data_IF_984101602257
#
_entry.id   IF_984101602257
#
_cell.length_a   1.000
_cell.length_b   1.000
_cell.length_c   1.000
_cell.angle_alpha   90.00
_cell.angle_beta   90.00
_cell.angle_gamma   90.00
#
_symmetry.space_group_name_H-M   'P 1'
#
loop_
_entity.id
_entity.type
_entity.pdbx_description
1 polymer ?
#
# COMPACT_ATOMS: atom_id res chain seq x y z
N UNK A 1 8.54 2.97 -4.86
CA UNK A 1 7.17 3.04 -4.34
C UNK A 1 6.81 1.89 -3.27
N UNK A 2 8.25 1.98 -2.54
CA UNK A 2 7.93 0.66 -1.74
C UNK A 2 7.60 0.64 -0.23
N UNK A 3 7.16 0.33 0.93
CA UNK A 3 7.01 0.18 2.44
C UNK A 3 5.67 1.35 2.12
N UNK A 4 4.18 0.20 2.59
CA UNK A 4 3.56 0.50 3.33
C UNK A 4 3.24 -0.92 4.27
N UNK A 5 4.10 -1.65 4.48
CA UNK A 5 3.65 -2.74 4.90
C UNK A 5 4.66 -2.99 6.06
N UNK A 6 5.24 -2.31 6.87
CA UNK A 6 5.87 -2.37 7.92
C UNK A 6 5.16 -1.59 8.56
N UNK A 7 3.82 -1.03 8.89
CA UNK A 7 3.28 -0.61 9.59
C UNK A 7 2.46 -1.61 10.58
N UNK A 8 2.64 -2.34 11.44
CA UNK A 8 1.87 -2.84 12.65
C UNK A 8 0.53 -2.25 13.07
N UNK A 9 0.35 -0.98 12.99
CA UNK A 9 -0.48 -0.31 13.29
C UNK A 9 -2.04 0.05 12.48
N UNK A 10 -1.61 -0.78 10.85
CA UNK A 10 -2.73 -0.25 10.19
C UNK A 10 -3.34 -1.93 9.64
N UNK A 11 -3.19 -3.09 10.61
CA UNK A 11 -3.44 -4.11 10.41
C UNK A 11 -4.22 -4.72 11.89
N UNK A 12 -5.35 -4.44 11.50
CA UNK A 12 -6.41 -4.64 12.28
C UNK A 12 -7.65 -5.46 11.54
N UNK A 13 -7.94 -6.44 11.61
CA UNK A 13 -9.24 -6.85 11.00
C UNK A 13 -9.37 -6.97 9.62
N UNK A 14 -8.09 -8.03 8.91
CA UNK A 14 -8.49 -9.35 8.26
C UNK A 14 -8.37 -10.37 8.46
N UNK A 15 -9.48 -11.22 8.60
CA UNK A 15 -9.22 -12.89 8.67
C UNK A 15 -7.89 -13.57 7.38
N UNK A 16 -7.21 -13.00 6.87
CA UNK A 16 -6.05 -13.95 6.04
C UNK A 16 -4.56 -14.29 6.97
N UNK A 17 -4.53 -15.29 6.83
CA UNK A 17 -3.83 -16.37 7.73
C UNK A 17 -2.27 -15.47 7.33
N UNK A 18 -1.88 -15.60 8.69
CA UNK A 18 -0.20 -15.13 8.89
C UNK A 18 0.89 -15.76 8.25
N UNK A 19 1.10 -15.65 7.31
CA UNK A 19 2.50 -15.90 6.69
C UNK A 19 3.54 -14.85 7.44
N UNK A 20 4.09 -15.66 8.41
CA UNK A 20 5.32 -15.22 9.01
C UNK A 20 6.35 -15.20 8.00
N UNK A 21 6.61 -13.53 7.01
CA UNK A 21 7.35 -13.30 6.58
C UNK A 21 8.18 -11.83 7.30
N UNK A 22 9.05 -12.71 8.02
CA UNK A 22 10.38 -12.55 8.48
C UNK A 22 11.37 -11.46 8.01
N UNK A 23 10.37 -10.14 7.42
CA UNK A 23 11.45 -9.07 7.79
C UNK A 23 12.31 -8.61 8.50
N UNK A 24 13.05 -8.27 8.98
CA UNK A 24 13.70 -7.23 10.01
C UNK A 24 13.01 -6.05 9.90
N UNK A 25 11.58 -5.93 10.38
CA UNK A 25 10.78 -4.55 9.82
C UNK A 25 11.46 -3.60 10.37
N UNK A 26 11.56 -2.34 9.81
CA UNK A 26 12.38 -1.17 10.57
C UNK A 26 11.02 0.07 10.06
N UNK A 27 10.69 0.61 11.95
CA UNK A 27 10.22 1.53 12.15
C UNK A 27 10.42 2.92 11.78
N UNK A 28 10.29 3.49 10.79
CA UNK A 28 10.44 5.03 10.27
C UNK A 28 9.91 6.25 10.79
N UNK A 29 9.89 7.22 11.84
CA UNK A 29 9.40 7.91 12.29
C UNK A 29 9.94 9.48 12.27
N UNK A 30 9.13 10.46 12.39
CA UNK A 30 9.42 11.54 12.86
C UNK A 30 10.09 11.83 14.33
N UNK A 31 10.08 12.47 15.07
CA UNK A 31 10.49 12.88 16.23
C UNK A 31 9.39 13.55 17.16
N UNK A 32 7.96 13.23 16.70
CA UNK A 32 6.81 13.15 17.68
C UNK A 32 7.25 13.04 18.55
N UNK A 33 6.29 14.18 19.86
CA UNK A 33 6.35 13.33 21.36
C UNK A 33 6.04 11.88 21.63
N UNK A 34 4.92 11.49 21.11
CA UNK A 34 4.60 9.82 21.08
C UNK A 34 5.30 8.71 20.81
N UNK A 35 6.30 9.25 19.54
CA UNK A 35 7.28 8.31 18.64
C UNK A 35 8.88 8.65 19.57
N UNK A 36 8.68 8.95 20.40
CA UNK A 36 9.81 9.83 21.34
C UNK A 36 9.65 8.35 22.61
N UNK A 37 8.54 8.45 23.11
CA UNK A 37 7.99 7.84 24.25
C UNK A 37 8.79 6.42 24.45
N UNK A 38 9.21 6.23 26.06
CA UNK A 38 10.28 4.91 26.39
C UNK A 38 9.52 3.52 25.86
N UNK A 39 8.24 3.61 26.36
CA UNK A 39 7.09 2.41 25.73
C UNK A 39 7.32 1.86 24.55
N UNK A 40 7.14 2.96 23.72
CA UNK A 40 6.91 2.51 22.26
C UNK A 40 8.54 1.66 21.89
N UNK A 41 9.67 2.65 21.84
CA UNK A 41 10.74 1.68 21.81
C UNK A 41 10.97 0.48 22.74
N UNK A 42 10.49 0.03 23.74
CA UNK A 42 10.37 -0.81 24.45
C UNK A 42 9.73 -2.72 23.93
N UNK A 43 8.69 -1.80 23.08
CA UNK A 43 7.51 -2.78 22.47
C UNK A 43 8.20 -3.15 21.06
N UNK A 44 9.02 -2.55 20.36
CA UNK A 44 9.48 -2.33 19.33
C UNK A 44 10.72 -3.64 19.69
N UNK A 45 11.38 -3.45 20.73
CA UNK A 45 12.79 -4.11 20.87
C UNK A 45 11.91 -5.21 21.32
N UNK A 46 10.81 -5.41 21.68
CA UNK A 46 10.06 -7.26 22.35
C UNK A 46 10.09 -7.33 20.76
N UNK A 47 9.44 -7.20 20.07
CA UNK A 47 9.15 -7.48 18.79
C UNK A 47 10.30 -7.54 17.64
N UNK A 48 11.48 -6.78 18.01
CA UNK A 48 12.83 -7.51 17.38
C UNK A 48 12.93 -6.03 16.47
N UNK A 49 12.29 -5.41 16.14
CA UNK A 49 12.15 -4.16 15.42
C UNK A 49 12.80 -2.56 15.57
N UNK A 50 13.58 -2.70 14.53
CA UNK A 50 14.45 -1.26 14.87
C UNK A 50 13.97 0.08 14.40
N UNK A 51 13.72 0.55 15.69
CA UNK A 51 13.46 1.83 15.05
C UNK A 51 14.20 2.66 14.89
N UNK A 52 14.38 3.43 13.71
CA UNK A 52 14.80 4.41 12.75
C UNK A 52 13.82 6.07 12.51
N UNK A 53 15.15 6.83 13.80
CA UNK A 53 14.32 8.46 13.33
C UNK A 53 15.19 9.04 12.89
N UNK A 54 14.51 10.16 12.25
CA UNK A 54 14.91 11.16 11.40
C UNK A 54 16.06 12.14 11.83
N UNK A 55 17.08 12.47 11.41
CA UNK A 55 17.46 13.66 11.53
C UNK A 55 16.77 15.05 11.60
N UNK A 56 16.73 16.21 12.16
CA UNK A 56 15.73 17.58 12.33
C UNK A 56 15.84 17.83 11.15
N UNK A 57 14.65 18.63 10.53
CA UNK A 57 15.05 19.38 9.50
C UNK A 57 14.64 18.63 8.18
N UNK A 58 14.45 17.37 7.82
CA UNK A 58 14.66 17.13 6.34
C UNK A 58 13.10 16.63 5.95
N UNK A 59 12.38 17.02 5.83
CA UNK A 59 10.79 16.68 5.32
C UNK A 59 10.78 15.32 4.62
N UNK A 60 11.58 15.84 3.24
CA UNK A 60 11.67 15.15 2.34
C UNK A 60 11.40 13.69 2.75
N UNK A 61 11.78 12.75 3.26
CA UNK A 61 11.73 11.22 3.73
C UNK A 61 10.78 10.49 4.15
N UNK A 62 9.52 11.53 4.39
CA UNK A 62 7.89 11.41 4.82
C UNK A 62 7.44 11.46 3.58
N UNK A 63 7.52 12.14 2.64
CA UNK A 63 6.87 12.27 1.70
C UNK A 63 5.71 11.23 0.84
N UNK A 64 6.23 10.18 1.23
CA UNK A 64 5.04 8.70 1.49
C UNK A 64 3.52 8.42 1.98
N UNK A 65 4.17 9.10 3.60
CA UNK A 65 2.97 8.75 4.27
C UNK A 65 2.06 10.45 4.19
N UNK A 66 3.25 11.57 4.44
CA UNK A 66 2.13 12.97 3.59
C UNK A 66 1.26 12.18 2.32
N UNK A 67 2.05 11.92 1.35
CA UNK A 67 1.09 11.49 0.20
C UNK A 67 -0.26 10.44 -0.09
N UNK A 68 0.19 9.15 1.48
CA UNK A 68 -0.66 8.55 1.48
C UNK A 68 -2.38 9.82 1.83
N UNK A 69 -1.83 10.38 3.32
CA UNK A 69 -2.65 11.30 4.10
C UNK A 69 -3.28 12.63 3.19
N UNK A 70 -2.92 13.07 2.25
CA UNK A 70 -3.36 13.76 0.96
C UNK A 70 -4.54 13.13 0.55
N UNK A 71 -4.13 11.56 -0.23
CA UNK A 71 -5.15 11.16 -0.81
C UNK A 71 -6.39 10.43 -0.07
N UNK A 72 -6.07 10.01 1.07
CA UNK A 72 -7.38 9.69 2.31
C UNK A 72 -7.90 10.85 1.99
N UNK A 73 -7.09 12.27 3.06
CA UNK A 73 -8.28 13.50 2.97
C UNK A 73 -8.78 13.96 1.77
N UNK A 74 -8.32 13.95 0.64
CA UNK A 74 -8.93 14.10 -0.75
C UNK A 74 -10.31 12.97 -0.94
N UNK A 75 -10.47 12.08 -0.30
CA UNK A 75 -11.52 10.83 -0.52
C UNK A 75 -12.52 11.32 0.73
N UNK A 76 -11.88 11.03 1.67
CA UNK A 76 -13.03 11.50 2.74
C UNK A 76 -13.49 13.18 3.19
N UNK A 77 -12.70 13.72 2.90
CA UNK A 77 -13.11 15.30 3.15
C UNK A 77 -14.20 15.70 1.95
N UNK A 78 -14.73 14.97 1.09
CA UNK A 78 -15.68 15.26 0.26
C UNK A 78 -16.83 15.31 0.95
N UNK A 79 -16.92 14.35 2.09
CA UNK A 79 -18.28 14.41 2.41
C UNK A 79 -18.24 14.96 3.91
N UNK A 80 -20.12 15.27 4.42
CA UNK A 80 -20.19 15.74 5.81
C UNK A 80 -20.33 14.36 6.88
N UNK A 81 -19.87 14.25 7.89
CA UNK A 81 -20.12 13.44 8.39
C UNK A 81 -20.82 13.74 9.83
N UNK A 82 -22.26 13.06 9.79
CA UNK A 82 -23.07 13.54 11.74
C UNK A 82 -23.41 12.55 12.12
N UNK A 83 -22.72 11.19 12.14
CA UNK A 83 -22.35 10.52 13.55
C UNK A 83 -20.76 9.93 13.22
N UNK A 84 -20.25 9.69 14.72
CA UNK A 84 -19.13 9.53 15.18
C UNK A 84 -18.77 8.44 14.05
N UNK A 85 -19.53 7.00 14.24
CA UNK A 85 -19.16 5.68 13.74
C UNK A 85 -19.04 5.61 11.92
N UNK A 86 -20.01 6.87 11.10
CA UNK A 86 -19.70 7.01 9.44
C UNK A 86 -18.33 6.98 9.50
N UNK A 87 -17.20 8.01 10.15
CA UNK A 87 -16.10 8.59 9.61
C UNK A 87 -15.12 6.96 9.58
N UNK A 88 -15.55 5.92 10.63
CA UNK A 88 -14.37 5.49 11.45
C UNK A 88 -14.83 4.23 9.85
N UNK A 89 -16.21 3.99 9.20
CA UNK A 89 -16.29 3.25 8.21
C UNK A 89 -15.50 3.22 6.78
N UNK A 90 -15.91 4.76 6.86
CA UNK A 90 -15.96 5.76 5.22
C UNK A 90 -13.88 5.32 5.32
N UNK A 91 -13.25 5.74 6.40
CA UNK A 91 -12.00 5.35 6.64
C UNK A 91 -11.44 3.67 6.25
N UNK A 92 -12.20 3.10 7.09
CA UNK A 92 -12.19 1.59 6.37
C UNK A 92 -12.58 1.38 4.85
N UNK A 93 -13.23 1.59 4.61
CA UNK A 93 -13.97 1.33 2.90
C UNK A 93 -12.93 1.77 1.94
N UNK A 94 -12.18 2.93 2.64
CA UNK A 94 -11.08 3.73 1.78
C UNK A 94 -9.77 2.96 2.06
N UNK A 95 -9.49 2.78 3.11
CA UNK A 95 -8.25 1.79 3.45
C UNK A 95 -8.81 0.41 2.16
N UNK A 96 -9.64 -0.14 2.29
CA UNK A 96 -10.02 -1.35 1.21
C UNK A 96 -9.97 -1.01 0.30
N UNK A 97 -10.88 -0.35 -0.36
CA UNK A 97 -10.26 0.28 -1.99
C UNK A 97 -8.96 0.43 -2.23
N UNK A 98 -8.05 1.59 -1.33
CA UNK A 98 -6.67 1.45 -1.42
C UNK A 98 -5.92 0.34 -1.23
N UNK A 99 -5.98 -0.37 -0.67
CA UNK A 99 -4.87 -1.71 -0.75
C UNK A 99 -5.61 -2.99 -1.20
N UNK A 100 -6.41 -3.06 -1.91
CA UNK A 100 -7.41 -4.22 -2.64
C UNK A 100 -7.71 -4.03 -4.11
N UNK A 101 -8.23 -2.59 -4.09
CA UNK A 101 -8.81 -2.25 -5.59
C UNK A 101 -8.24 -1.38 -6.60
N UNK A 102 -7.29 -0.35 -5.75
CA UNK A 102 -6.66 0.61 -6.28
C UNK A 102 -5.53 0.05 -7.20
N UNK A 103 -5.23 0.57 -8.64
CA UNK A 103 -4.48 0.12 -9.38
C UNK A 103 -3.32 1.15 -9.24
N UNK A 104 -2.37 1.14 -9.22
CA UNK A 104 -1.13 1.99 -8.97
C UNK A 104 -0.32 1.70 -10.20
N UNK A 105 0.09 3.12 -10.85
CA UNK A 105 1.01 3.18 -12.28
C UNK A 105 2.33 2.90 -12.08
N UNK A 106 2.76 3.25 -10.74
CA UNK A 106 4.25 3.12 -10.22
C UNK A 106 4.79 2.13 -10.12
N UNK A 107 3.71 0.66 -10.09
CA UNK A 107 3.98 -0.49 -9.60
C UNK A 107 3.34 -1.36 -10.92
N UNK A 108 3.03 -0.50 -12.06
CA UNK A 108 2.50 -1.44 -13.14
C UNK A 108 1.15 -2.10 -12.99
N UNK A 109 0.51 -1.24 -12.51
CA UNK A 109 -1.29 -1.20 -12.06
C UNK A 109 -1.50 -2.44 -11.77
N UNK A 110 -0.80 -2.57 -10.42
CA UNK A 110 -1.22 -3.65 -9.28
C UNK A 110 -1.85 -3.03 -8.08
N UNK A 111 -2.14 -3.68 -7.18
CA UNK A 111 -2.78 -3.38 -5.74
C UNK A 111 -1.59 -3.06 -5.15
N UNK A 112 -1.71 -2.72 -4.21
CA UNK A 112 -0.70 -2.69 -3.11
C UNK A 112 -0.26 -3.85 -2.46
N UNK A 113 -2.02 -4.08 -2.37
CA UNK A 113 -1.98 -6.01 -1.64
C UNK A 113 -1.25 -6.70 -2.04
N UNK A 114 -1.20 -7.27 -3.81
CA UNK A 114 -0.95 -7.79 -4.70
C UNK A 114 0.96 -7.80 -4.67
N UNK A 115 1.46 -6.48 -4.29
CA UNK A 115 2.69 -6.12 -4.46
C UNK A 115 3.00 -6.44 -2.93
N UNK A 116 2.36 -6.43 -1.99
CA UNK A 116 2.91 -6.58 -0.63
C UNK A 116 3.22 -8.54 -0.71
N UNK A 117 2.04 -9.19 -0.80
CA UNK A 117 2.81 -10.74 -0.95
C UNK A 117 3.76 -11.21 -2.06
N UNK A 118 3.85 -10.50 -2.83
CA UNK A 118 4.95 -10.79 -4.06
C UNK A 118 4.50 -11.52 -4.85
N UNK A 119 2.91 -11.33 -5.25
CA UNK A 119 2.42 -11.52 -6.18
C UNK A 119 2.26 -10.80 -8.07
N UNK A 120 2.76 -9.45 -7.68
CA UNK A 120 3.06 -8.57 -8.57
C UNK A 120 4.02 -9.54 -9.91
N UNK A 121 4.79 -9.95 -9.82
CA UNK A 121 5.43 -10.28 -10.84
C UNK A 121 5.04 -11.58 -11.59
N UNK A 122 3.62 -12.37 -11.11
CA UNK A 122 3.26 -13.20 -11.82
C UNK A 122 2.34 -12.32 -12.62
N UNK A 123 1.26 -11.36 -12.09
CA UNK A 123 0.76 -10.75 -12.41
C UNK A 123 1.13 -10.25 -13.84
N UNK A 124 1.82 -9.52 -13.90
CA UNK A 124 2.85 -8.56 -14.86
C UNK A 124 3.34 -9.74 -15.60
N UNK A 125 3.86 -10.81 -15.85
CA UNK A 125 4.38 -11.64 -17.12
C UNK A 125 2.84 -12.55 -17.74
N UNK A 126 1.69 -12.19 -16.59
CA UNK A 126 0.38 -12.78 -17.66
C UNK A 126 0.20 -11.84 -18.19
N UNK A 127 0.03 -10.40 -17.78
CA UNK A 127 -0.74 -9.96 -19.05
C UNK A 127 0.40 -9.48 -20.05
N UNK A 128 1.82 -9.33 -19.80
CA UNK A 128 2.00 -9.56 -21.10
C UNK A 128 2.41 -10.63 -22.12
N UNK A 129 1.97 -11.65 -21.28
CA UNK A 129 1.63 -13.35 -22.42
C UNK A 129 0.10 -12.97 -22.70
N UNK A 130 -0.60 -12.63 -22.30
CA UNK A 130 -2.33 -11.94 -22.79
C UNK A 130 -1.96 -10.72 -23.93
N UNK A 131 -1.56 -9.82 -23.49
CA UNK A 131 -0.91 -8.83 -24.46
C UNK A 131 -0.29 -8.70 -26.12
N UNK A 132 0.52 -10.09 -25.79
CA UNK A 132 1.39 -10.36 -27.18
C UNK A 132 0.06 -11.43 -27.99
N UNK A 133 -0.43 -12.32 -27.14
CA UNK A 133 -1.56 -12.85 -27.90
C UNK A 133 -2.48 -12.42 -28.92
N UNK A 134 -2.83 -11.49 -28.04
CA UNK A 134 -3.84 -10.52 -28.61
C UNK A 134 -3.88 -9.75 -29.60
N UNK A 135 -2.23 -9.35 -29.71
CA UNK A 135 -1.92 -8.02 -30.99
C UNK A 135 -1.56 -9.03 -31.72
N UNK A 136 -0.87 -10.64 -32.01
CA UNK A 136 -0.94 -11.47 -33.06
C UNK A 136 -2.13 -12.12 -33.40
N UNK A 137 -3.15 -12.55 -32.48
CA UNK A 137 -5.11 -12.67 -33.11
C UNK A 137 -5.51 -11.18 -34.31
N UNK A 138 -4.80 -10.14 -33.57
CA UNK A 138 -5.57 -9.27 -34.36
C UNK A 138 -5.04 -9.13 -35.69
N UNK A 139 -3.66 -9.19 -36.08
CA UNK A 139 -3.07 -9.20 -37.09
C UNK A 139 -3.53 -10.61 -38.02
N UNK A 140 -3.58 -11.76 -37.61
CA UNK A 140 -3.98 -12.72 -38.34
C UNK A 140 -5.32 -12.36 -38.63
N UNK A 141 -6.80 -11.80 -38.19
CA UNK A 141 -8.30 -11.58 -38.51
C UNK A 141 -8.15 -10.22 -39.65
N UNK A 142 -6.67 -9.25 -39.27
CA UNK A 142 -6.93 -8.32 -40.33
C UNK A 142 -6.31 -8.54 -41.69
N UNK A 143 -5.07 -9.94 -41.47
CA UNK A 143 -4.82 -10.65 -42.54
C UNK A 143 -5.75 -10.79 -43.82
N UNK A 144 -6.81 -11.60 -42.92
CA UNK A 144 -7.79 -12.90 -43.25
C UNK A 144 -8.83 -12.03 -44.06
N UNK A 145 -8.73 -10.87 -44.12
CA UNK A 145 -10.64 -10.15 -43.94
C UNK A 145 -9.67 -9.08 -44.94
N UNK A 146 -8.73 -9.15 -45.24
CA UNK A 146 -8.10 -8.22 -46.67
C UNK A 146 -7.39 -9.46 -47.54
N UNK A 147 -7.62 -10.63 -47.77
CA UNK A 147 -7.14 -11.74 -48.27
C UNK A 147 -8.59 -11.89 -49.05
#
# INVERSE_FOLDING_TARGET
MYWYLECPICIQDTHAQRKHVVYSLRLLSDNGSFYIYGDLAQWLDDQGMDHVRRAPYHPQTQGKIERWHQTLKNRVLLENYFLPGDLGNQIGDFVDYYNNKRYHESIGNITPTDAYFGRHTAIIERREKIKKLTIKNRRLIHQRQAA
#
